data_IF_860548843667
#
_entry.id   IF_860548843667
#
_cell.length_a   1.000
_cell.length_b   1.000
_cell.length_c   1.000
_cell.angle_alpha   90.00
_cell.angle_beta   90.00
_cell.angle_gamma   90.00
#
_symmetry.space_group_name_H-M   'P 1'
#
loop_
_entity.id
_entity.type
_entity.pdbx_description
1 polymer ?
#
# COMPACT_ATOMS: atom_id res chain seq x y z
N UNK A 1 25.74 -50.30 -22.13
CA UNK A 1 24.65 -49.62 -20.99
C UNK A 1 25.00 -49.05 -19.72
N UNK A 2 24.24 -48.22 -19.19
CA UNK A 2 24.79 -47.48 -18.14
C UNK A 2 24.79 -46.06 -18.32
N UNK A 3 23.98 -45.22 -18.31
CA UNK A 3 23.90 -43.64 -19.17
C UNK A 3 23.49 -42.87 -17.89
N UNK A 4 25.32 -42.66 -17.16
CA UNK A 4 24.96 -41.37 -16.11
C UNK A 4 24.20 -40.38 -17.02
N UNK A 5 23.16 -39.71 -15.85
CA UNK A 5 21.91 -38.97 -15.50
C UNK A 5 22.41 -38.26 -14.21
N UNK A 6 22.82 -36.98 -14.65
CA UNK A 6 23.30 -35.99 -13.41
C UNK A 6 22.05 -35.52 -13.27
N UNK A 7 21.47 -35.18 -11.72
CA UNK A 7 20.03 -33.91 -11.91
C UNK A 7 20.23 -32.48 -11.59
N UNK A 8 20.15 -32.02 -12.73
CA UNK A 8 20.13 -30.62 -12.61
C UNK A 8 19.65 -29.94 -11.65
N UNK A 9 20.16 -29.19 -10.61
CA UNK A 9 19.60 -28.33 -9.64
C UNK A 9 19.15 -26.79 -10.43
N UNK A 10 18.26 -26.85 -10.74
CA UNK A 10 17.08 -25.46 -10.75
C UNK A 10 17.09 -24.70 -9.77
N UNK A 11 17.67 -23.78 -9.41
CA UNK A 11 17.90 -22.56 -8.38
C UNK A 11 16.91 -21.85 -9.46
N UNK A 12 15.39 -21.53 -8.79
CA UNK A 12 14.74 -20.29 -9.07
C UNK A 12 15.62 -18.61 -8.77
N UNK A 13 16.25 -18.48 -9.85
CA UNK A 13 16.61 -17.05 -9.75
C UNK A 13 15.63 -16.00 -9.34
N UNK A 14 15.57 -15.41 -7.93
CA UNK A 14 14.46 -14.73 -7.72
C UNK A 14 14.84 -13.36 -8.20
N UNK A 15 14.61 -12.63 -9.09
CA UNK A 15 14.57 -11.26 -9.83
C UNK A 15 14.15 -10.22 -8.68
N UNK A 16 14.57 -9.40 -8.12
CA UNK A 16 14.52 -8.46 -7.66
C UNK A 16 13.43 -7.20 -8.10
N UNK A 17 12.34 -7.18 -7.33
CA UNK A 17 11.71 -6.12 -8.08
C UNK A 17 11.70 -4.70 -7.38
N UNK A 18 12.71 -4.52 -7.92
CA UNK A 18 13.18 -3.12 -6.88
C UNK A 18 11.82 -2.17 -7.79
N UNK A 19 11.25 -1.83 -6.54
CA UNK A 19 10.14 -0.93 -6.54
C UNK A 19 10.84 0.62 -6.04
N UNK A 20 11.94 1.08 -6.71
CA UNK A 20 12.93 2.17 -6.94
C UNK A 20 11.93 3.35 -7.98
N UNK A 21 12.00 3.96 -8.25
CA UNK A 21 11.66 5.08 -9.15
C UNK A 21 13.11 4.96 -9.87
N UNK A 22 12.03 4.86 -11.34
CA UNK A 22 13.77 4.84 -12.36
C UNK A 22 14.32 6.11 -12.65
N UNK A 23 15.34 6.08 -13.20
CA UNK A 23 15.97 7.03 -13.08
C UNK A 23 15.45 8.40 -13.92
N UNK A 24 14.72 7.84 -14.79
CA UNK A 24 13.38 9.06 -15.79
C UNK A 24 12.68 9.78 -14.95
N UNK A 25 12.09 9.09 -14.20
CA UNK A 25 11.24 9.40 -13.56
C UNK A 25 11.86 10.18 -12.09
N UNK A 26 13.14 10.06 -11.40
CA UNK A 26 14.03 10.49 -10.61
C UNK A 26 14.67 12.25 -11.70
N UNK A 27 14.74 11.93 -13.14
CA UNK A 27 15.17 13.21 -13.86
C UNK A 27 13.69 14.28 -13.98
N UNK A 28 12.52 13.62 -14.26
CA UNK A 28 11.14 14.24 -14.29
C UNK A 28 11.33 15.16 -12.90
N UNK A 29 10.85 14.21 -11.66
CA UNK A 29 10.63 15.02 -10.22
C UNK A 29 11.48 16.16 -10.23
N UNK A 30 13.12 16.13 -10.68
CA UNK A 30 13.88 17.06 -10.30
C UNK A 30 13.36 18.52 -11.47
N UNK A 31 13.10 17.94 -12.72
CA UNK A 31 12.65 18.63 -13.73
C UNK A 31 11.75 19.76 -13.56
N UNK A 32 10.44 19.38 -12.72
CA UNK A 32 9.11 19.31 -12.17
C UNK A 32 9.60 20.29 -10.98
N UNK A 33 10.91 20.28 -10.67
CA UNK A 33 10.88 21.11 -8.95
C UNK A 33 10.25 20.60 -7.90
N UNK A 34 9.39 19.71 -8.35
CA UNK A 34 9.03 18.20 -7.19
C UNK A 34 10.23 17.48 -6.03
N UNK A 35 11.33 17.27 -6.97
CA UNK A 35 12.04 17.08 -6.11
C UNK A 35 13.56 17.85 -5.56
N UNK A 36 14.28 18.08 -4.80
CA UNK A 36 15.44 18.45 -4.62
C UNK A 36 16.83 17.62 -4.31
N UNK A 37 17.54 18.05 -4.42
CA UNK A 37 19.04 17.21 -4.38
C UNK A 37 19.59 17.86 -3.34
N UNK A 38 19.84 17.30 -1.75
CA UNK A 38 20.25 17.49 -0.81
C UNK A 38 21.60 16.14 -0.28
N UNK A 39 22.65 16.74 -0.66
CA UNK A 39 23.54 16.15 -0.54
C UNK A 39 23.93 15.25 -1.62
N UNK A 40 23.89 14.29 -1.43
CA UNK A 40 23.79 13.02 -2.38
C UNK A 40 22.09 11.90 -2.36
N UNK A 41 21.17 13.05 -1.98
CA UNK A 41 19.99 12.43 -1.84
C UNK A 41 18.97 13.28 -2.87
N UNK A 42 17.77 12.62 -3.61
CA UNK A 42 17.09 12.71 -3.86
C UNK A 42 15.79 12.90 -3.18
N UNK A 43 15.19 14.00 -2.62
CA UNK A 43 14.32 14.45 -1.76
C UNK A 43 13.12 14.87 -2.14
N UNK A 44 11.91 14.37 -1.96
CA UNK A 44 10.47 15.08 -2.50
C UNK A 44 10.43 16.27 -1.28
N UNK A 45 10.12 17.67 -2.51
CA UNK A 45 10.15 18.34 -1.79
C UNK A 45 8.49 19.18 -0.97
N UNK A 46 7.47 18.33 -1.16
CA UNK A 46 6.65 18.41 -0.68
C UNK A 46 6.27 17.69 0.89
N UNK A 47 6.90 16.21 0.43
CA UNK A 47 6.67 15.27 1.70
C UNK A 47 8.35 15.05 2.48
N UNK A 48 9.45 15.64 1.90
CA UNK A 48 10.68 15.44 2.34
C UNK A 48 11.17 13.84 2.58
N UNK A 49 9.94 13.05 1.70
CA UNK A 49 10.55 11.75 1.44
C UNK A 49 11.87 11.71 0.57
N UNK A 50 12.12 10.52 0.84
CA UNK A 50 13.89 10.44 0.32
C UNK A 50 13.62 9.35 -0.59
N UNK A 51 13.20 9.26 -2.12
CA UNK A 51 12.61 9.02 -2.97
C UNK A 51 14.45 7.86 -3.60
N UNK A 52 14.95 8.46 -3.57
CA UNK A 52 16.36 7.51 -3.83
C UNK A 52 17.77 8.40 -3.64
N UNK A 53 18.89 7.85 -4.39
CA UNK A 53 20.11 8.68 -4.20
C UNK A 53 20.04 9.24 -5.96
N UNK A 54 20.45 10.22 -5.65
CA UNK A 54 21.57 11.28 -7.15
C UNK A 54 23.13 10.67 -7.15
N UNK A 55 23.21 9.75 -8.20
CA UNK A 55 23.96 9.18 -8.82
C UNK A 55 24.96 10.31 -8.86
N UNK A 56 25.64 11.13 -8.30
CA UNK A 56 27.33 11.35 -8.45
C UNK A 56 28.45 10.18 -8.15
N UNK A 57 28.54 9.33 -9.18
CA UNK A 57 29.69 8.64 -9.22
C UNK A 57 30.71 9.69 -8.93
N UNK A 58 31.29 9.71 -8.23
CA UNK A 58 32.73 9.71 -7.09
C UNK A 58 32.47 10.25 -5.52
N UNK A 59 33.44 9.79 -4.81
CA UNK A 59 33.85 9.81 -3.49
C UNK A 59 32.90 8.95 -2.54
N UNK A 60 33.49 8.66 -1.76
CA UNK A 60 33.75 7.75 -0.28
C UNK A 60 32.99 6.95 0.41
N UNK A 61 33.47 5.90 0.31
CA UNK A 61 33.29 5.03 1.35
C UNK A 61 33.17 5.45 3.01
N UNK A 62 31.94 5.03 3.63
CA UNK A 62 31.58 4.83 5.02
C UNK A 62 30.84 6.35 5.33
N UNK A 63 29.81 6.73 4.72
CA UNK A 63 28.72 7.39 5.43
C UNK A 63 27.45 6.05 5.34
N UNK A 64 27.27 6.08 6.84
CA UNK A 64 26.55 5.08 6.54
C UNK A 64 24.87 5.20 5.38
N UNK A 65 25.14 4.23 4.53
CA UNK A 65 24.04 4.09 3.31
C UNK A 65 22.81 4.09 4.25
N UNK A 66 21.67 4.57 4.25
CA UNK A 66 20.58 3.97 4.49
C UNK A 66 20.17 2.87 3.29
N UNK A 67 20.43 1.63 4.24
CA UNK A 67 19.74 0.12 3.44
C UNK A 67 19.12 0.58 2.39
N UNK A 68 19.11 -0.06 0.97
CA UNK A 68 18.02 -0.13 0.11
C UNK A 68 16.45 -0.29 0.87
N UNK A 69 15.98 0.57 1.18
CA UNK A 69 14.38 -0.14 1.72
C UNK A 69 13.08 -0.14 1.15
N UNK A 70 12.59 -1.41 0.98
CA UNK A 70 11.51 -2.05 0.50
C UNK A 70 10.59 -0.75 0.69
N UNK A 71 9.18 -0.82 -0.26
CA UNK A 71 8.50 0.59 -0.42
C UNK A 71 7.63 -0.03 1.00
N UNK A 72 7.01 1.26 0.80
CA UNK A 72 5.85 1.35 2.69
C UNK A 72 5.34 0.05 2.65
N UNK A 73 4.41 -0.47 1.10
CA UNK A 73 3.51 -1.53 1.14
C UNK A 73 3.80 -2.99 1.19
N UNK A 74 5.30 -2.79 1.08
CA UNK A 74 6.07 -4.12 1.56
C UNK A 74 6.97 -4.09 2.38
N UNK A 75 6.41 -3.26 4.02
CA UNK A 75 6.81 -3.53 4.38
C UNK A 75 6.24 -4.72 5.47
N UNK A 76 7.08 -6.02 6.33
CA UNK A 76 6.51 -6.39 6.83
C UNK A 76 6.58 -7.16 8.54
N UNK A 77 7.26 -6.01 8.89
CA UNK A 77 7.12 -5.93 10.62
C UNK A 77 6.84 -4.26 10.92
N UNK A 78 5.96 -4.16 11.93
CA UNK A 78 6.69 -2.88 12.68
C UNK A 78 7.94 -2.05 12.78
N UNK A 79 8.90 -2.56 13.10
CA UNK A 79 10.02 -2.53 13.72
C UNK A 79 10.41 -1.72 12.54
N UNK A 80 10.41 -2.64 11.05
CA UNK A 80 10.38 -1.93 9.73
C UNK A 80 9.81 -1.02 9.60
N UNK A 81 9.03 -0.65 9.89
CA UNK A 81 7.71 0.75 9.77
C UNK A 81 8.32 1.68 10.00
N UNK A 82 8.85 1.70 11.94
CA UNK A 82 8.61 2.45 12.28
C UNK A 82 10.80 3.14 11.55
N UNK A 83 11.19 2.46 11.13
CA UNK A 83 12.57 2.42 10.25
C UNK A 83 12.65 3.69 9.32
N UNK A 84 11.52 3.12 8.68
CA UNK A 84 11.03 3.45 7.12
C UNK A 84 11.03 4.98 7.89
N UNK A 85 10.30 5.21 8.61
CA UNK A 85 9.18 6.64 8.95
C UNK A 85 10.63 7.66 9.59
N UNK A 86 11.49 6.76 10.60
CA UNK A 86 12.66 7.62 10.68
C UNK A 86 13.63 7.91 10.25
N UNK A 87 13.82 7.32 8.98
CA UNK A 87 14.80 7.07 8.29
C UNK A 87 14.56 8.27 6.90
N UNK A 88 13.49 8.33 6.26
CA UNK A 88 12.93 8.29 5.25
C UNK A 88 12.18 9.36 4.84
N UNK A 89 11.43 10.06 6.02
CA UNK A 89 10.08 10.64 5.89
C UNK A 89 9.91 12.09 7.15
N UNK A 90 10.53 13.02 6.80
CA UNK A 90 10.08 13.95 7.33
C UNK A 90 8.90 14.12 7.80
N UNK A 91 8.57 13.94 8.70
CA UNK A 91 7.02 13.90 9.18
C UNK A 91 6.68 15.20 9.58
N UNK A 92 7.84 16.48 9.82
CA UNK A 92 6.68 18.28 9.86
C UNK A 92 6.52 18.34 8.27
N UNK A 93 7.09 18.08 7.48
CA UNK A 93 7.44 18.30 6.20
C UNK A 93 5.77 17.72 5.63
N UNK A 94 4.85 16.60 6.19
CA UNK A 94 3.76 16.13 5.47
C UNK A 94 2.66 16.91 5.44
N UNK A 95 1.41 16.73 4.57
CA UNK A 95 0.59 17.64 4.60
C UNK A 95 -0.11 17.65 5.53
N UNK A 96 -1.01 18.45 5.97
CA UNK A 96 -2.13 18.14 7.13
C UNK A 96 -3.15 17.36 6.66
N UNK A 97 -3.22 16.21 7.81
CA UNK A 97 -3.96 14.85 7.55
C UNK A 97 -5.79 15.10 7.80
N UNK A 98 -6.40 15.53 6.36
CA UNK A 98 -7.84 16.02 6.56
C UNK A 98 -8.71 14.76 6.23
N UNK A 99 -9.88 15.26 6.73
CA UNK A 99 -10.66 14.18 6.80
C UNK A 99 -11.62 14.86 5.25
N UNK A 100 -11.22 15.53 4.88
CA UNK A 100 -12.17 16.36 3.81
C UNK A 100 -12.58 15.27 2.54
N UNK A 101 -11.55 14.00 2.05
CA UNK A 101 -11.90 12.95 1.41
C UNK A 101 -13.00 12.31 1.89
N UNK A 102 -12.56 11.87 3.06
CA UNK A 102 -14.02 10.74 3.50
C UNK A 102 -14.91 11.44 3.32
N UNK A 103 -15.38 12.66 4.25
CA UNK A 103 -16.74 13.36 3.97
C UNK A 103 -16.92 13.66 2.63
N UNK A 104 -16.75 13.64 1.42
CA UNK A 104 -16.76 13.96 0.36
C UNK A 104 -17.42 12.60 0.03
N UNK A 105 -16.68 11.61 -0.16
CA UNK A 105 -17.62 10.56 -0.40
C UNK A 105 -18.88 10.01 -0.09
N UNK A 106 -18.58 10.32 1.70
CA UNK A 106 -20.04 10.26 2.55
C UNK A 106 -21.29 11.18 1.75
N UNK A 107 -21.12 12.03 1.58
CA UNK A 107 -22.08 13.24 0.65
C UNK A 107 -22.18 13.23 -0.60
N UNK A 108 -21.53 12.53 -1.43
CA UNK A 108 -21.02 12.08 -2.62
C UNK A 108 -22.45 10.83 -2.28
N UNK A 109 -22.28 9.47 -2.12
CA UNK A 109 -22.72 7.89 -1.96
C UNK A 109 -24.15 8.38 -1.39
N UNK A 110 -24.29 9.92 0.05
CA UNK A 110 -25.57 10.09 0.16
C UNK A 110 -26.31 11.15 -0.89
N UNK A 111 -25.58 11.92 -1.70
CA UNK A 111 -26.86 12.25 -2.57
C UNK A 111 -27.02 11.04 -3.98
N UNK A 112 -26.35 9.97 -4.62
CA UNK A 112 -26.49 9.47 -5.25
C UNK A 112 -27.57 8.10 -4.91
N UNK A 113 -27.51 7.93 -3.59
CA UNK A 113 -28.71 7.08 -2.87
C UNK A 113 -29.82 8.11 -3.06
N UNK A 114 -30.25 9.21 -2.54
CA UNK A 114 -31.60 10.14 -3.26
C UNK A 114 -31.64 9.92 -4.61
N UNK A 115 -30.95 10.01 -4.96
CA UNK A 115 -31.42 10.43 -6.89
C UNK A 115 -32.06 9.06 -7.11
N UNK A 116 -30.88 8.29 -7.04
CA UNK A 116 -30.95 6.53 -7.98
C UNK A 116 -31.60 5.45 -6.71
N UNK A 117 -32.31 5.45 -5.69
CA UNK A 117 -32.89 4.50 -4.93
C UNK A 117 -32.46 3.92 -4.92
N UNK A 118 -30.43 3.52 -4.98
CA UNK A 118 -29.59 2.52 -5.15
C UNK A 118 -29.15 2.18 -3.49
N UNK A 119 -28.15 0.97 -3.21
CA UNK A 119 -27.47 0.62 -2.01
C UNK A 119 -26.22 1.63 -1.66
N UNK A 120 -25.97 2.09 -1.11
CA UNK A 120 -24.82 2.78 -0.24
C UNK A 120 -23.56 2.42 -0.17
N UNK A 121 -22.51 2.57 -1.32
CA UNK A 121 -21.42 1.74 -0.96
C UNK A 121 -20.84 2.13 -0.05
N UNK A 122 -20.59 3.07 0.78
CA UNK A 122 -20.24 3.50 1.81
C UNK A 122 -21.23 3.61 3.10
N UNK A 123 -21.88 2.65 3.93
CA UNK A 123 -22.32 2.93 5.23
C UNK A 123 -21.93 3.46 5.96
N UNK A 124 -22.81 4.27 7.33
CA UNK A 124 -22.61 4.68 8.25
C UNK A 124 -21.80 4.51 9.13
N UNK A 125 -21.21 2.95 9.59
CA UNK A 125 -20.91 2.44 10.13
C UNK A 125 -19.42 1.85 9.59
N UNK A 126 -19.45 2.10 8.14
CA UNK A 126 -17.96 1.99 7.30
C UNK A 126 -17.23 3.30 7.50
N UNK A 127 -17.98 4.44 7.26
CA UNK A 127 -17.63 5.62 7.48
C UNK A 127 -16.73 5.79 8.73
N UNK A 128 -17.47 5.66 10.08
CA UNK A 128 -16.93 5.49 11.37
C UNK A 128 -15.53 5.09 11.29
N UNK A 129 -15.91 3.79 11.11
CA UNK A 129 -14.30 2.81 11.32
C UNK A 129 -13.17 3.63 10.62
N UNK A 130 -13.65 4.27 9.08
CA UNK A 130 -13.06 4.70 8.16
C UNK A 130 -11.70 6.14 8.81
N UNK A 131 -13.02 6.58 9.59
CA UNK A 131 -12.82 7.87 10.40
C UNK A 131 -11.23 7.66 11.74
N UNK A 132 -11.51 6.63 12.47
CA UNK A 132 -10.97 5.87 12.96
C UNK A 132 -9.47 5.52 12.69
N UNK A 133 -9.64 4.57 11.64
CA UNK A 133 -8.52 4.16 10.87
C UNK A 133 -7.60 5.21 10.09
N UNK A 134 -8.17 6.60 9.75
CA UNK A 134 -7.75 7.70 9.74
C UNK A 134 -6.99 8.39 10.49
N UNK A 135 -7.23 8.44 11.54
CA UNK A 135 -6.18 8.67 12.93
C UNK A 135 -5.28 7.88 12.98
N UNK A 136 -4.96 6.68 12.62
CA UNK A 136 -4.17 5.93 12.66
C UNK A 136 -2.77 5.78 11.88
N UNK A 137 -3.37 6.89 10.74
CA UNK A 137 -2.26 6.72 9.19
C UNK A 137 -1.24 7.69 9.72
N UNK A 138 0.21 7.10 9.59
CA UNK A 138 1.01 8.04 9.92
C UNK A 138 1.83 8.77 8.48
N UNK A 139 1.77 7.83 7.63
CA UNK A 139 2.43 8.18 5.77
C UNK A 139 1.36 7.17 5.03
N UNK A 140 1.43 8.21 3.79
CA UNK A 140 0.26 7.67 2.33
C UNK A 140 -0.61 6.56 2.80
N UNK A 141 -0.66 5.22 2.64
CA UNK A 141 -2.55 5.11 3.04
C UNK A 141 -2.20 4.10 3.60
N UNK A 142 -1.06 3.58 4.39
CA UNK A 142 -0.55 2.42 5.22
C UNK A 142 -0.23 2.92 6.59
N UNK A 143 -1.37 1.71 7.51
CA UNK A 143 -1.16 1.33 9.00
C UNK A 143 -0.51 -0.11 9.04
N UNK A 144 1.09 -0.06 9.99
CA UNK A 144 1.40 -1.16 10.48
C UNK A 144 1.53 -0.89 12.06
N UNK A 145 0.93 -2.40 12.92
CA UNK A 145 1.05 -2.07 13.95
C UNK A 145 0.90 -3.49 14.97
N UNK A 146 0.51 -3.76 16.20
CA UNK A 146 0.22 -5.05 16.47
C UNK A 146 -1.05 -5.44 16.47
N UNK A 147 -2.16 -6.23 16.69
CA UNK A 147 -3.34 -6.32 16.45
C UNK A 147 -3.71 -6.21 17.80
N UNK A 148 -3.02 -6.28 18.95
CA UNK A 148 -3.54 -5.86 20.29
C UNK A 148 -3.80 -4.43 20.08
N UNK A 149 -2.82 -3.59 19.50
CA UNK A 149 -3.10 -2.24 19.79
C UNK A 149 -4.50 -1.75 18.85
N UNK A 150 -4.50 -2.03 17.76
CA UNK A 150 -4.89 -1.99 17.15
C UNK A 150 -6.68 -2.18 17.34
N UNK A 151 -6.69 -3.13 18.24
CA UNK A 151 -7.97 -3.76 18.94
C UNK A 151 -8.31 -2.84 19.84
N UNK A 152 -7.74 -2.52 20.53
CA UNK A 152 -7.58 -1.48 21.55
C UNK A 152 -8.59 -0.36 21.09
N UNK A 153 -7.57 0.35 19.56
CA UNK A 153 -7.51 2.10 19.15
C UNK A 153 -9.24 1.61 19.01
N UNK A 154 -9.59 0.16 18.06
CA UNK A 154 -11.04 -0.06 17.61
C UNK A 154 -11.78 -0.28 18.31
N UNK A 155 -11.79 -0.39 20.14
CA UNK A 155 -12.70 -0.54 20.72
C UNK A 155 -13.56 -2.23 20.66
N UNK A 156 -12.15 -3.19 20.16
CA UNK A 156 -12.94 -4.67 19.99
C UNK A 156 -11.91 -5.54 20.49
N UNK A 157 -12.62 -6.55 20.92
CA UNK A 157 -11.73 -7.89 21.27
C UNK A 157 -11.02 -8.26 19.76
N UNK A 158 -9.82 -8.90 20.13
CA UNK A 158 -8.77 -8.99 18.97
C UNK A 158 -9.81 -10.16 18.12
N UNK A 159 -10.43 -11.16 18.95
CA UNK A 159 -10.71 -12.53 18.02
C UNK A 159 -11.89 -11.37 17.24
N UNK A 160 -12.83 -10.76 17.57
CA UNK A 160 -13.22 -9.75 16.63
C UNK A 160 -13.07 -8.80 15.42
N UNK A 161 -11.16 -8.50 15.46
CA UNK A 161 -11.20 -7.23 14.35
C UNK A 161 -11.50 -7.91 13.23
N UNK A 162 -10.96 -9.07 12.64
CA UNK A 162 -11.24 -9.51 11.40
C UNK A 162 -12.97 -9.37 11.15
N UNK A 163 -13.42 -9.83 11.57
CA UNK A 163 -15.29 -8.94 11.76
C UNK A 163 -15.35 -7.96 11.25
N UNK A 164 -14.58 -6.76 12.67
CA UNK A 164 -14.99 -5.35 12.34
C UNK A 164 -14.43 -4.76 11.26
N UNK A 165 -13.32 -5.26 10.11
CA UNK A 165 -12.63 -5.09 9.16
C UNK A 165 -13.45 -5.27 7.84
N UNK A 166 -13.88 -6.80 8.18
CA UNK A 166 -14.36 -7.30 7.13
C UNK A 166 -15.23 -6.67 6.17
N UNK A 167 -16.37 -5.72 6.54
CA UNK A 167 -17.10 -4.91 5.66
C UNK A 167 -16.16 -3.97 4.66
N UNK A 168 -15.26 -3.55 5.28
CA UNK A 168 -14.62 -2.49 4.71
C UNK A 168 -13.61 -3.27 3.42
N UNK A 169 -12.94 -4.65 3.65
CA UNK A 169 -12.63 -5.32 2.83
C UNK A 169 -13.05 -5.76 2.09
N UNK A 170 -14.98 -6.05 1.90
CA UNK A 170 -15.95 -6.45 1.04
C UNK A 170 -15.95 -5.67 -0.04
N UNK A 171 -15.99 -4.38 0.72
CA UNK A 171 -16.09 -3.21 0.03
C UNK A 171 -15.09 -2.43 -0.79
N UNK A 172 -14.20 -3.30 -0.62
CA UNK A 172 -12.83 -2.65 -1.17
C UNK A 172 -11.96 -1.61 -1.05
N UNK A 173 -12.32 -1.55 0.18
CA UNK A 173 -12.04 0.18 0.49
C UNK A 173 -11.01 -0.34 1.35
N UNK A 174 -10.39 -1.59 2.07
CA UNK A 174 -9.28 -1.98 2.50
C UNK A 174 -8.46 -3.18 2.28
N UNK A 175 -7.51 -3.81 2.53
CA UNK A 175 -6.76 -4.68 2.24
C UNK A 175 -6.29 -4.79 3.64
N UNK A 176 -5.89 -6.10 4.20
CA UNK A 176 -5.44 -6.53 5.50
C UNK A 176 -4.51 -7.80 5.10
N UNK A 177 -3.52 -7.88 5.91
CA UNK A 177 -2.25 -8.28 5.61
C UNK A 177 -2.09 -8.44 7.45
N UNK A 178 -1.84 -9.53 7.48
CA UNK A 178 -1.15 -10.30 8.48
C UNK A 178 0.00 -11.84 8.29
N UNK A 179 0.33 -12.37 9.51
CA UNK A 179 1.05 -13.55 9.25
C UNK A 179 0.86 -13.98 8.65
N UNK A 180 -0.95 -14.57 8.17
CA UNK A 180 -1.27 -15.85 7.22
C UNK A 180 -1.30 -15.08 5.73
N UNK A 181 -1.27 -14.22 5.71
CA UNK A 181 -1.92 -13.84 4.12
C UNK A 181 -1.18 -12.74 3.25
N UNK A 182 0.22 -12.43 4.34
CA UNK A 182 1.28 -11.30 3.72
C UNK A 182 2.26 -11.46 4.40
N UNK A 183 3.01 -12.59 5.06
CA UNK A 183 3.86 -12.59 5.73
C UNK A 183 4.60 -11.82 7.16
N UNK A 184 3.43 -10.91 6.99
CA UNK A 184 3.87 -10.08 8.58
C UNK A 184 4.69 -10.93 9.64
N UNK A 185 4.89 -10.12 10.41
CA UNK A 185 5.13 -10.99 11.79
C UNK A 185 4.25 -11.39 12.89
N UNK A 186 4.21 -12.32 13.49
CA UNK A 186 3.17 -12.97 14.07
C UNK A 186 2.98 -11.78 14.55
N UNK A 187 1.47 -11.66 15.46
CA UNK A 187 0.29 -10.75 16.07
C UNK A 187 0.67 -9.21 15.62
N UNK A 188 1.17 -8.82 14.26
CA UNK A 188 1.63 -7.79 14.03
C UNK A 188 0.23 -7.78 12.75
N UNK A 189 -0.11 -6.69 12.06
CA UNK A 189 -0.72 -6.41 10.95
C UNK A 189 -0.83 -5.14 10.34
N UNK A 190 -0.61 -5.39 8.65
CA UNK A 190 -0.47 -4.28 8.15
C UNK A 190 -2.16 -3.70 7.40
N UNK A 191 -2.09 -2.79 7.13
CA UNK A 191 -3.36 -2.11 6.91
C UNK A 191 -3.39 -1.29 5.77
N UNK A 192 -3.84 -1.24 4.30
CA UNK A 192 -4.15 -0.50 3.52
C UNK A 192 -5.29 0.18 3.10
N UNK A 193 -5.27 1.78 3.07
CA UNK A 193 -6.58 1.99 3.11
C UNK A 193 -6.80 2.47 1.50
N UNK A 194 -8.08 2.54 1.02
CA UNK A 194 -7.75 2.94 -0.74
C UNK A 194 -7.43 4.25 -0.21
N UNK A 195 -6.16 4.42 -1.54
CA UNK A 195 -5.78 6.09 -1.29
C UNK A 195 -6.57 6.77 -1.79
N UNK A 196 -7.67 6.64 -2.82
CA UNK A 196 -8.75 7.94 -3.17
C UNK A 196 -9.40 8.29 -1.78
N UNK A 197 -9.31 7.68 -0.45
CA UNK A 197 -10.47 8.01 0.85
C UNK A 197 -8.72 8.74 1.86
N UNK A 198 -7.86 7.92 2.43
CA UNK A 198 -6.81 8.45 2.95
C UNK A 198 -5.44 8.44 2.27
N UNK A 199 -4.70 9.51 2.15
CA UNK A 199 -3.49 9.53 1.76
C UNK A 199 -2.94 10.46 2.20
N UNK A 200 -1.79 10.43 2.60
CA UNK A 200 -0.78 11.36 3.24
C UNK A 200 0.84 11.53 2.52
N UNK A 201 0.69 11.98 1.76
CA UNK A 201 1.87 12.63 1.03
C UNK A 201 1.84 13.60 0.05
N UNK A 202 2.24 13.66 -1.46
CA UNK A 202 2.09 13.95 -2.56
C UNK A 202 1.22 13.62 -3.48
N UNK A 203 0.15 14.57 -4.01
CA UNK A 203 -0.92 14.29 -4.60
C UNK A 203 -0.87 13.21 -6.28
N UNK A 204 0.38 12.82 -6.58
CA UNK A 204 1.42 12.55 -7.64
C UNK A 204 1.57 10.86 -7.09
N UNK A 205 1.81 10.78 -5.57
CA UNK A 205 2.22 9.83 -4.97
C UNK A 205 0.89 9.10 -4.93
N UNK A 206 -0.25 9.78 -4.44
CA UNK A 206 -1.49 9.33 -4.53
C UNK A 206 -2.03 8.87 -5.54
N UNK A 207 -1.90 9.36 -6.55
CA UNK A 207 -2.60 9.01 -7.58
C UNK A 207 -1.63 8.14 -8.98
N UNK A 208 0.01 7.52 -8.36
CA UNK A 208 0.16 6.45 -8.73
C UNK A 208 0.05 5.22 -7.71
N UNK A 209 -0.15 5.66 -6.61
CA UNK A 209 -1.11 4.67 -5.39
C UNK A 209 -2.27 4.01 -5.57
N UNK A 210 -3.22 4.55 -6.18
CA UNK A 210 -4.47 4.26 -7.02
C UNK A 210 -4.45 3.71 -8.14
N UNK A 211 -3.41 4.02 -9.22
CA UNK A 211 -3.96 3.16 -10.83
C UNK A 211 -2.81 1.89 -9.74
N UNK A 212 -1.72 1.32 -8.78
CA UNK A 212 -1.47 0.41 -8.27
C UNK A 212 -3.06 -0.38 -7.49
N UNK A 213 -3.11 0.21 -7.35
CA UNK A 213 -4.43 -0.34 -6.34
C UNK A 213 -5.78 -1.07 -7.22
N UNK A 214 -6.05 -0.51 -8.19
CA UNK A 214 -6.69 -0.91 -9.02
C UNK A 214 -6.12 -2.22 -10.03
N UNK A 215 -5.32 -1.93 -10.59
CA UNK A 215 -4.12 -3.04 -11.15
C UNK A 215 -4.47 -4.52 -10.66
N UNK A 216 -4.23 -4.36 -9.75
CA UNK A 216 -4.42 -5.54 -8.75
C UNK A 216 -6.03 -5.97 -8.95
N UNK A 217 -7.24 -5.75 -8.73
CA UNK A 217 -8.27 -5.83 -9.06
C UNK A 217 -8.87 -6.25 -10.18
N UNK A 218 -8.26 -5.58 -11.56
CA UNK A 218 -8.53 -5.93 -12.85
C UNK A 218 -8.40 -7.47 -13.18
N UNK A 219 -6.98 -7.66 -12.64
CA UNK A 219 -6.44 -9.26 -13.11
C UNK A 219 -7.58 -10.29 -12.31
N UNK A 220 -7.50 -10.17 -11.40
CA UNK A 220 -8.29 -11.38 -10.06
C UNK A 220 -10.01 -11.43 -11.35
N UNK A 221 -10.77 -10.10 -11.75
CA UNK A 221 -11.89 -10.02 -12.40
C UNK A 221 -11.80 -10.62 -13.95
N UNK A 222 -10.15 -10.82 -14.63
CA UNK A 222 -10.16 -11.37 -15.82
C UNK A 222 -10.26 -12.67 -15.69
N UNK A 223 -9.20 -12.97 -14.58
CA UNK A 223 -9.23 -14.53 -14.06
C UNK A 223 -10.28 -15.53 -13.64
N UNK A 224 -11.55 -14.15 -12.96
CA UNK A 224 -12.52 -15.17 -12.36
C UNK A 224 -13.55 -15.28 -13.78
N UNK A 225 -13.72 -14.37 -14.68
CA UNK A 225 -14.27 -14.61 -16.14
C UNK A 225 -14.49 -15.96 -16.76
N UNK A 226 -12.73 -15.90 -17.00
CA UNK A 226 -12.17 -17.01 -17.74
C UNK A 226 -12.34 -18.16 -17.17
N UNK A 227 -12.65 -18.62 -16.03
CA UNK A 227 -13.10 -20.01 -15.60
C UNK A 227 -14.38 -20.05 -15.25
N UNK A 228 -15.62 -19.20 -15.67
CA UNK A 228 -16.63 -19.09 -15.73
C UNK A 228 -17.02 -19.56 -17.42
N UNK A 229 -15.96 -19.20 -18.07
CA UNK A 229 -16.26 -20.15 -19.57
C UNK A 229 -15.64 -21.27 -20.13
N UNK A 230 -14.89 -22.03 -18.57
CA UNK A 230 -14.60 -23.26 -19.12
C UNK A 230 -15.39 -24.13 -18.90
N UNK A 231 -16.46 -23.97 -17.67
CA UNK A 231 -17.41 -24.85 -17.12
C UNK A 231 -18.76 -25.43 -18.04
N UNK A 232 -18.80 -24.52 -18.69
CA UNK A 232 -19.60 -24.77 -20.07
C UNK A 232 -19.36 -25.56 -21.24
N UNK A 233 -18.93 -26.44 -21.17
CA UNK A 233 -19.19 -27.61 -22.03
C UNK A 233 -19.95 -29.00 -21.84
N UNK A 234 -21.46 -28.46 -22.60
CA UNK A 234 -22.47 -30.01 -22.21
C UNK A 234 -21.38 -31.06 -23.30
N UNK A 235 -21.38 -32.30 -22.08
CA UNK A 235 -21.08 -33.35 -23.04
C UNK A 235 -22.48 -33.92 -23.60
N UNK A 236 -22.34 -33.77 -24.56
CA UNK A 236 -23.66 -34.21 -25.54
C UNK A 236 -23.10 -36.06 -25.19
N UNK A 237 -24.15 -36.47 -24.86
CA UNK A 237 -24.23 -37.80 -24.95
C UNK A 237 -25.42 -38.71 -26.12
#
# INVERSE_FOLDING_TARGET
>A
MDNCVTPACDTPSATPHNTALSHAEIHDALVEKRAVIVGCFVVDNETGEIIGEYAQTLASHALSRPSPHRAPDEVLSVDEWEDYLRQHVDRRKLPPHTTHALYYVQDTALGEHFRKSGDYRVSKPMMMLLLQLHELVLYRNVIVMSQTDLSTHLAVAESNLSAKLAKLVEAGLLKVFTSRNGDMRKGEIKLLINPWLVFRGSDALRDNAVKTWYRHQMRRDSQARDHDHVAAVPIAA
#
